data_IF_233693351572
#
_entry.id   IF_233693351572
#
_cell.length_a   1.000
_cell.length_b   1.000
_cell.length_c   1.000
_cell.angle_alpha   90.00
_cell.angle_beta   90.00
_cell.angle_gamma   90.00
#
_symmetry.space_group_name_H-M   'P 1'
#
loop_
_entity.id
_entity.type
_entity.pdbx_description
1 polymer ?
#
# COMPACT_ATOMS: atom_id res chain seq x y z
N UNK A 1 -21.88 -54.24 13.49
CA UNK A 1 -23.08 -53.27 14.57
C UNK A 1 -22.99 -51.80 13.61
N UNK A 2 -24.13 -51.63 13.13
CA UNK A 2 -24.65 -50.58 12.37
C UNK A 2 -24.73 -49.33 13.38
N UNK A 3 -23.85 -48.01 13.29
CA UNK A 3 -24.07 -47.18 14.15
C UNK A 3 -24.96 -46.31 13.27
N UNK A 4 -26.05 -46.40 14.57
CA UNK A 4 -26.73 -44.81 14.23
C UNK A 4 -26.28 -43.67 13.76
N UNK A 5 -26.49 -43.11 12.64
CA UNK A 5 -26.04 -42.25 12.04
C UNK A 5 -26.97 -40.98 13.26
N UNK A 6 -26.15 -40.03 13.65
CA UNK A 6 -27.12 -38.47 14.29
C UNK A 6 -27.19 -38.04 13.66
N UNK A 7 -28.04 -37.63 13.08
CA UNK A 7 -28.05 -36.49 11.98
C UNK A 7 -28.42 -35.18 12.92
N UNK A 8 -27.92 -34.18 12.28
CA UNK A 8 -28.26 -32.58 12.70
C UNK A 8 -29.26 -31.83 13.23
N UNK A 9 -29.97 -31.26 13.74
CA UNK A 9 -31.62 -31.14 13.96
C UNK A 9 -31.38 -29.79 12.92
N UNK A 10 -32.55 -29.58 12.34
CA UNK A 10 -33.30 -28.62 11.78
C UNK A 10 -32.96 -27.07 12.15
N UNK A 11 -33.53 -27.45 13.66
CA UNK A 11 -33.53 -26.39 14.92
C UNK A 11 -32.17 -25.76 14.93
N UNK A 12 -30.97 -26.76 15.14
CA UNK A 12 -29.45 -26.77 15.39
C UNK A 12 -28.95 -25.73 14.27
N UNK A 13 -29.20 -26.38 12.96
CA UNK A 13 -28.87 -25.48 11.87
C UNK A 13 -29.31 -24.16 11.50
N UNK A 14 -30.45 -24.03 12.16
CA UNK A 14 -31.04 -22.60 11.81
C UNK A 14 -30.27 -21.29 12.99
N UNK A 15 -30.04 -21.89 13.87
CA UNK A 15 -29.39 -21.10 15.37
C UNK A 15 -27.70 -21.08 15.12
N UNK A 16 -27.17 -21.69 14.35
CA UNK A 16 -26.19 -21.86 14.17
C UNK A 16 -25.82 -21.00 12.72
N UNK A 17 -26.36 -20.85 11.82
CA UNK A 17 -26.73 -19.78 10.67
C UNK A 17 -26.95 -18.07 11.27
N UNK A 18 -27.66 -18.47 12.43
CA UNK A 18 -28.35 -17.26 12.89
C UNK A 18 -26.71 -16.60 13.57
N UNK A 19 -25.96 -17.35 14.46
CA UNK A 19 -25.17 -16.78 15.25
C UNK A 19 -24.27 -16.54 13.88
N UNK A 20 -23.34 -17.28 12.98
CA UNK A 20 -23.05 -16.63 11.86
C UNK A 20 -23.38 -15.67 11.09
N UNK A 21 -24.72 -15.49 10.63
CA UNK A 21 -24.80 -14.26 10.15
C UNK A 21 -24.47 -12.96 11.04
N UNK A 22 -25.54 -13.01 12.26
CA UNK A 22 -24.80 -11.79 13.41
C UNK A 22 -22.51 -11.71 13.03
N UNK A 23 -21.99 -12.83 13.33
CA UNK A 23 -20.74 -12.51 13.12
C UNK A 23 -20.05 -12.23 12.20
N UNK A 24 -20.90 -12.23 10.72
CA UNK A 24 -20.46 -12.63 9.28
C UNK A 24 -20.85 -10.87 9.35
N UNK A 25 -21.45 -9.91 9.48
CA UNK A 25 -21.73 -8.72 9.84
C UNK A 25 -20.60 -7.61 10.36
N UNK A 26 -19.94 -8.21 11.40
CA UNK A 26 -19.21 -7.06 11.77
C UNK A 26 -17.69 -7.84 11.25
N UNK A 27 -17.39 -8.78 11.14
CA UNK A 27 -16.37 -9.77 10.63
C UNK A 27 -16.30 -9.34 8.83
N UNK A 28 -16.98 -9.47 8.22
CA UNK A 28 -16.82 -9.12 7.15
C UNK A 28 -16.21 -7.50 6.19
N UNK A 29 -16.74 -6.36 6.86
CA UNK A 29 -15.94 -4.67 6.84
C UNK A 29 -14.84 -5.30 7.58
N UNK A 30 -14.70 -6.02 8.75
CA UNK A 30 -13.18 -5.75 9.41
C UNK A 30 -12.51 -6.73 8.36
N UNK A 31 -12.33 -7.80 8.11
CA UNK A 31 -11.58 -8.13 7.09
C UNK A 31 -11.36 -7.25 6.25
N UNK A 32 -12.38 -6.74 5.43
CA UNK A 32 -11.78 -6.00 3.99
C UNK A 32 -11.08 -4.89 4.45
N UNK A 33 -11.35 -4.06 5.56
CA UNK A 33 -10.25 -3.01 5.74
C UNK A 33 -8.75 -3.76 6.36
N UNK A 34 -8.70 -4.46 7.01
CA UNK A 34 -7.53 -5.56 6.93
C UNK A 34 -6.60 -5.78 5.74
N UNK A 35 -7.55 -6.28 4.75
CA UNK A 35 -6.80 -6.77 3.47
C UNK A 35 -6.30 -5.15 2.96
N UNK A 36 -7.26 -4.33 2.69
CA UNK A 36 -6.61 -2.76 2.37
C UNK A 36 -5.86 -2.40 2.57
N UNK A 37 -5.56 -2.71 4.18
CA UNK A 37 -4.37 -2.14 4.46
C UNK A 37 -2.79 -2.85 4.28
N UNK A 38 -2.98 -4.63 4.14
CA UNK A 38 -2.60 -5.48 3.57
C UNK A 38 -1.65 -4.77 2.41
N UNK A 39 -2.63 -4.69 1.17
CA UNK A 39 -1.88 -4.14 0.10
C UNK A 39 -1.34 -3.39 -0.05
N UNK A 40 -1.66 -1.93 1.21
CA UNK A 40 -0.76 -1.21 1.03
C UNK A 40 0.43 -1.14 1.77
N UNK A 41 0.61 -1.96 2.48
CA UNK A 41 1.66 -2.10 3.25
C UNK A 41 3.02 -3.07 2.11
N UNK A 42 2.73 -3.35 1.09
CA UNK A 42 3.68 -3.54 0.25
C UNK A 42 4.10 -2.40 -0.48
N UNK A 43 3.37 -1.03 -0.63
CA UNK A 43 4.62 0.35 -0.92
C UNK A 43 5.93 0.54 -0.43
N UNK A 44 5.19 0.47 1.07
CA UNK A 44 6.80 0.68 2.24
C UNK A 44 7.74 -0.72 2.23
N UNK A 45 7.28 -1.70 1.90
CA UNK A 45 8.68 -2.52 1.72
C UNK A 45 9.04 -2.69 0.15
N UNK A 46 8.44 -2.15 -0.76
CA UNK A 46 9.18 -2.24 -2.07
C UNK A 46 10.20 -0.33 -2.07
N UNK A 47 9.79 0.58 -1.49
CA UNK A 47 10.12 1.82 -1.21
C UNK A 47 11.73 1.14 -0.85
N UNK A 48 11.61 0.56 0.33
CA UNK A 48 13.13 0.27 0.92
C UNK A 48 14.13 -0.19 0.25
N UNK A 49 13.67 -0.80 -1.11
CA UNK A 49 14.71 -1.32 -2.08
C UNK A 49 15.08 0.15 -2.66
N UNK A 50 14.10 0.95 -3.04
CA UNK A 50 14.08 1.75 -3.45
C UNK A 50 15.07 3.43 -2.98
N UNK A 51 14.89 3.51 -2.13
CA UNK A 51 15.05 4.16 -1.09
C UNK A 51 16.46 4.13 -1.31
N UNK A 52 17.17 2.72 -0.79
CA UNK A 52 18.86 2.62 -0.83
C UNK A 52 19.21 2.42 -2.15
N UNK A 53 18.98 2.48 -3.11
CA UNK A 53 19.21 2.60 -4.43
C UNK A 53 19.26 4.00 -4.77
N UNK A 54 18.47 4.93 -4.69
CA UNK A 54 18.66 6.08 -4.28
C UNK A 54 19.48 6.87 -3.74
N UNK A 55 19.84 6.40 -2.33
CA UNK A 55 20.55 7.26 -1.63
C UNK A 55 21.88 6.72 -1.87
N UNK A 56 22.27 5.39 -2.16
CA UNK A 56 23.80 4.95 -3.29
C UNK A 56 24.30 5.88 -4.31
N UNK A 57 23.29 5.73 -5.33
CA UNK A 57 23.19 6.70 -6.42
C UNK A 57 23.97 8.12 -6.00
N UNK A 58 22.88 9.02 -5.54
CA UNK A 58 23.34 10.20 -5.32
C UNK A 58 24.42 10.18 -4.23
N UNK A 59 24.91 9.20 -3.64
CA UNK A 59 26.30 9.51 -2.85
C UNK A 59 27.58 9.45 -3.56
N UNK A 60 27.34 8.41 -4.52
CA UNK A 60 28.41 7.95 -5.46
C UNK A 60 28.62 9.25 -6.79
N UNK A 61 27.54 9.75 -7.07
CA UNK A 61 27.27 10.32 -8.57
C UNK A 61 27.30 11.99 -7.99
N UNK A 62 26.75 12.66 -7.20
CA UNK A 62 26.19 13.97 -6.83
C UNK A 62 24.87 13.96 -7.47
N UNK A 63 24.15 13.39 -8.13
CA UNK A 63 23.27 13.87 -8.84
C UNK A 63 22.10 12.49 -8.42
N UNK A 64 20.71 12.85 -9.09
CA UNK A 64 19.73 11.88 -8.65
C UNK A 64 19.32 11.26 -10.05
N UNK A 65 19.76 9.78 -10.45
CA UNK A 65 19.32 9.40 -11.19
C UNK A 65 18.12 9.51 -11.96
N UNK A 66 18.32 9.79 -13.46
CA UNK A 66 17.14 9.95 -14.71
C UNK A 66 16.52 8.84 -14.58
N UNK A 67 15.92 7.66 -13.83
CA UNK A 67 15.17 6.68 -14.50
C UNK A 67 14.54 6.95 -15.23
N UNK A 68 14.24 6.26 -16.37
CA UNK A 68 13.14 6.19 -17.58
C UNK A 68 12.34 5.12 -16.66
N UNK A 69 10.92 4.69 -16.50
CA UNK A 69 10.21 3.40 -16.23
C UNK A 69 9.96 3.07 -17.49
N UNK A 70 10.48 2.08 -18.07
CA UNK A 70 10.54 1.54 -19.41
C UNK A 70 11.03 -0.24 -19.71
N UNK A 71 9.69 -0.60 -19.35
CA UNK A 71 9.59 -2.12 -18.37
C UNK A 71 10.64 -3.16 -19.45
N UNK A 72 12.15 -2.91 -19.95
CA UNK A 72 13.16 -3.22 -20.18
C UNK A 72 14.17 -3.37 -19.81
N UNK A 73 15.06 -4.02 -18.56
CA UNK A 73 16.36 -4.18 -18.70
C UNK A 73 17.33 -2.94 -18.55
N UNK A 74 16.93 -1.95 -17.40
CA UNK A 74 17.92 -1.49 -16.57
C UNK A 74 16.96 -0.77 -15.14
N UNK A 75 16.30 -1.44 -14.51
CA UNK A 75 14.72 -0.69 -13.70
C UNK A 75 15.01 -0.93 -12.79
N UNK A 76 14.66 -0.46 -11.44
CA UNK A 76 14.22 -0.11 -10.24
C UNK A 76 12.25 -0.76 -10.75
N UNK A 77 12.18 -1.92 -9.74
CA UNK A 77 10.79 -3.01 -10.38
C UNK A 77 10.25 -2.21 -9.02
N UNK A 78 9.10 -0.73 -9.60
CA UNK A 78 7.85 -0.73 -8.74
C UNK A 78 7.27 -1.23 -8.50
N UNK A 79 7.02 -2.36 -9.21
CA UNK A 79 5.74 -2.93 -9.62
C UNK A 79 5.79 -4.20 -8.45
N UNK A 80 4.72 -4.47 -7.56
CA UNK A 80 4.63 -5.64 -7.04
C UNK A 80 3.16 -6.44 -6.95
N UNK A 81 2.67 -7.20 -6.54
CA UNK A 81 1.42 -7.32 -6.82
C UNK A 81 0.15 -6.96 -6.55
N UNK A 82 0.22 -6.02 -5.69
CA UNK A 82 -0.72 -5.01 -5.17
C UNK A 82 -0.56 -3.49 -5.52
N UNK A 83 0.72 -3.41 -6.11
CA UNK A 83 0.86 -2.20 -6.91
C UNK A 83 0.74 -2.28 -8.23
N UNK A 84 -0.50 -1.22 -8.83
CA UNK A 84 -0.51 -0.82 -10.24
C UNK A 84 0.30 -0.33 -11.01
N UNK A 85 1.18 0.38 -10.26
CA UNK A 85 2.11 1.67 -10.72
C UNK A 85 3.36 1.98 -9.78
N UNK A 86 4.41 2.02 -10.17
CA UNK A 86 5.08 3.22 -9.39
C UNK A 86 5.81 4.03 -10.44
N UNK A 87 6.16 5.78 -9.79
CA UNK A 87 6.10 6.33 -10.32
C UNK A 87 7.52 6.68 -10.04
N UNK A 88 8.52 7.25 -10.85
CA UNK A 88 9.42 8.42 -10.21
C UNK A 88 9.92 9.62 -10.89
N UNK A 89 9.56 11.14 -10.44
CA UNK A 89 9.82 12.09 -10.99
C UNK A 89 11.32 12.61 -10.26
N UNK A 90 12.09 12.43 -11.41
CA UNK A 90 13.42 13.11 -11.22
C UNK A 90 13.11 14.60 -11.34
N UNK A 91 13.06 15.21 -10.05
CA UNK A 91 13.49 16.42 -9.91
C UNK A 91 15.28 16.71 -10.37
N UNK A 92 15.28 17.69 -10.82
CA UNK A 92 17.41 18.06 -10.47
C UNK A 92 16.99 18.62 -8.81
N UNK A 93 16.45 19.05 -8.09
CA UNK A 93 16.66 19.16 -6.64
C UNK A 93 15.90 18.21 -5.78
N UNK A 94 15.02 17.69 -5.70
CA UNK A 94 14.11 16.29 -4.91
C UNK A 94 13.38 15.57 -5.41
N UNK A 95 14.06 14.58 -5.74
CA UNK A 95 13.44 13.41 -6.12
C UNK A 95 11.99 12.77 -5.70
N UNK A 96 10.98 12.64 -6.04
CA UNK A 96 9.59 12.01 -5.65
C UNK A 96 9.34 10.67 -6.32
N UNK A 97 9.23 9.34 -5.52
CA UNK A 97 8.49 8.47 -6.24
C UNK A 97 7.76 7.87 -5.17
N UNK A 98 5.97 7.12 -5.99
CA UNK A 98 5.31 7.21 -6.21
C UNK A 98 4.56 5.77 -6.01
N UNK A 99 3.98 5.23 -5.55
CA UNK A 99 3.25 3.77 -5.95
C UNK A 99 1.61 4.20 -5.64
N UNK A 100 1.24 3.29 -7.10
CA UNK A 100 -0.16 3.65 -6.72
C UNK A 100 -0.85 2.07 -6.65
N UNK A 101 -1.85 1.78 -5.85
CA UNK A 101 -2.69 0.54 -5.56
C UNK A 101 -3.68 0.71 -6.09
N UNK A 102 -4.81 -0.15 -6.40
CA UNK A 102 -6.02 -0.01 -7.33
C UNK A 102 -6.55 -0.66 -5.95
N UNK A 103 -7.71 -0.34 -5.72
CA UNK A 103 -8.78 -1.15 -4.97
C UNK A 103 -10.14 0.31 -4.39
N UNK A 104 -11.10 -0.11 -4.00
CA UNK A 104 -12.21 0.58 -3.44
C UNK A 104 -11.63 1.24 -2.10
N UNK A 105 -11.22 2.18 -1.77
CA UNK A 105 -11.02 2.86 -0.59
C UNK A 105 -12.21 3.96 -0.15
N UNK A 106 -13.23 3.72 -0.89
CA UNK A 106 -14.55 4.88 -0.13
C UNK A 106 -15.04 6.49 -0.67
N UNK A 107 -13.55 6.24 -0.34
CA UNK A 107 -13.78 7.99 -0.30
C UNK A 107 -12.26 8.38 -1.85
N UNK A 108 -12.63 7.76 -2.73
CA UNK A 108 -11.90 8.11 -4.12
C UNK A 108 -12.42 8.41 -4.80
N UNK A 109 -12.34 8.82 -6.24
CA UNK A 109 -12.82 9.74 -7.60
C UNK A 109 -12.64 8.57 -8.14
N UNK A 110 -11.30 7.65 -8.45
CA UNK A 110 -10.68 6.72 -9.07
C UNK A 110 -10.50 5.39 -7.58
N UNK A 111 -11.25 4.22 -8.47
CA UNK A 111 -10.61 2.70 -7.67
C UNK A 111 -9.06 2.63 -7.46
N UNK A 112 -8.20 3.85 -7.15
CA UNK A 112 -6.67 3.89 -6.95
C UNK A 112 -6.17 4.86 -6.15
N UNK A 113 -5.35 4.09 -5.22
CA UNK A 113 -5.22 4.95 -3.62
C UNK A 113 -3.33 5.35 -3.76
N UNK A 114 -2.45 6.24 -3.88
CA UNK A 114 -1.43 6.67 -4.66
C UNK A 114 -0.26 6.95 -2.28
N UNK A 115 0.81 6.70 -2.87
CA UNK A 115 1.37 7.14 -1.50
C UNK A 115 3.21 7.28 -2.77
N UNK A 116 3.43 8.10 -1.79
CA UNK A 116 4.54 8.98 -2.25
C UNK A 116 5.70 9.38 -1.50
N UNK A 117 6.90 9.63 -1.95
CA UNK A 117 8.46 9.06 -1.12
C UNK A 117 8.73 10.73 -1.20
N UNK A 118 9.24 11.52 -0.81
CA UNK A 118 9.41 12.55 -1.82
C UNK A 118 10.92 13.11 -0.64
N UNK A 119 11.65 13.32 -1.14
CA UNK A 119 12.76 13.30 -0.81
C UNK A 119 12.94 15.33 -0.40
N UNK A 120 13.25 15.32 0.77
CA UNK A 120 13.62 16.76 1.79
C UNK A 120 14.96 16.92 2.34
N UNK A 121 15.07 18.42 1.19
CA UNK A 121 16.70 18.59 1.67
C UNK A 121 17.42 18.63 3.10
N UNK A 122 18.33 18.72 2.93
CA UNK A 122 18.78 19.26 4.47
C UNK A 122 18.46 20.80 4.66
N UNK A 123 18.08 20.93 5.81
CA UNK A 123 17.96 22.77 6.35
C UNK A 123 19.30 23.06 7.34
N UNK A 124 18.95 23.58 7.67
CA UNK A 124 20.28 24.69 8.78
C UNK A 124 20.33 23.81 10.11
N UNK A 125 18.48 23.04 10.43
CA UNK A 125 17.98 22.64 11.89
C UNK A 125 18.25 20.89 11.28
N UNK A 126 17.70 20.63 10.19
CA UNK A 126 17.32 18.94 9.98
C UNK A 126 18.50 18.30 9.37
N UNK A 127 18.62 17.38 9.27
CA UNK A 127 18.95 16.59 8.20
C UNK A 127 18.40 15.95 7.25
N UNK A 128 18.98 15.79 5.91
CA UNK A 128 17.77 15.59 4.78
C UNK A 128 17.28 13.96 5.51
N UNK A 129 15.95 13.91 4.70
CA UNK A 129 15.33 12.68 4.83
C UNK A 129 14.43 12.38 3.93
N UNK A 130 13.87 10.89 3.95
CA UNK A 130 12.57 10.78 2.89
C UNK A 130 11.26 10.98 3.84
N UNK A 131 10.34 11.91 3.09
CA UNK A 131 9.01 12.35 3.56
C UNK A 131 7.85 11.57 3.19
N UNK A 132 7.60 10.53 3.68
CA UNK A 132 6.11 10.30 3.40
C UNK A 132 4.86 11.31 3.10
N UNK A 133 4.01 11.13 1.91
CA UNK A 133 2.97 11.99 1.57
C UNK A 133 1.95 11.25 0.97
N UNK A 134 0.76 11.55 0.63
CA UNK A 134 0.00 11.32 0.19
C UNK A 134 -0.46 12.59 -0.85
N UNK A 135 -0.63 12.46 -2.29
CA UNK A 135 -1.02 13.71 -3.29
C UNK A 135 -2.01 13.65 -2.89
N UNK A 136 -2.23 15.03 -3.57
CA UNK A 136 -4.12 15.66 -3.55
C UNK A 136 -5.48 14.77 -4.03
N UNK A 137 -6.93 15.51 -3.33
CA UNK A 137 -8.15 14.90 -3.50
C UNK A 137 -8.26 13.36 -4.31
N UNK A 138 -7.99 13.36 -5.40
CA UNK A 138 -8.52 12.37 -6.22
C UNK A 138 -8.11 10.32 -5.92
N UNK A 139 -6.81 10.74 -5.12
CA UNK A 139 -6.00 9.60 -5.28
C UNK A 139 -5.74 9.88 -3.18
N UNK A 140 -6.14 10.51 -2.29
CA UNK A 140 -5.91 10.33 -0.83
C UNK A 140 -6.93 9.42 -0.10
N UNK A 141 -5.56 9.05 -0.10
CA UNK A 141 -6.05 7.21 1.06
C UNK A 141 -6.16 7.68 2.36
N UNK A 142 -7.19 7.26 2.52
CA UNK A 142 -8.07 7.72 3.99
C UNK A 142 -7.09 7.62 5.17
N UNK A 143 -6.89 8.32 6.36
CA UNK A 143 -5.92 8.13 7.24
C UNK A 143 -5.95 6.93 8.06
N UNK A 144 -6.72 5.85 8.01
CA UNK A 144 -6.37 4.67 8.67
C UNK A 144 -6.43 3.65 7.73
N UNK A 145 -5.76 3.79 6.67
CA UNK A 145 -5.05 2.82 5.67
C UNK A 145 -3.96 3.00 5.55
N UNK A 146 -3.51 4.60 6.05
CA UNK A 146 -1.84 5.15 6.15
C UNK A 146 -0.65 4.28 6.55
N UNK A 147 0.31 3.37 5.87
CA UNK A 147 1.59 3.02 6.88
C UNK A 147 1.85 4.34 7.89
N UNK A 148 2.17 3.55 9.14
CA UNK A 148 2.67 4.49 10.14
C UNK A 148 3.77 5.72 9.90
N UNK A 149 4.33 5.59 8.54
CA UNK A 149 5.49 6.40 8.29
C UNK A 149 4.70 7.89 7.47
N UNK A 150 3.62 7.48 6.92
CA UNK A 150 2.74 8.63 6.16
C UNK A 150 1.73 9.19 6.93
N UNK A 151 1.80 8.69 8.27
CA UNK A 151 0.30 9.52 9.42
C UNK A 151 0.90 10.58 10.15
#
# INVERSE_FOLDING_TARGET
MTTKQKGFTLIELMIVVAIIGILAAVAIPAYSDYMKKAKISEGPSLWGGVKTYLDTFHSEVGHWPKLQLTLENDEVKLKGNNVLSGTYTPDATVPEVCFVFSGDYGDLTTDTAQICWKYVVKTATDPAFWSCKTPPSATNLPPKYLPKDCK
#
